data_IF_446985585288
#
_entry.id   IF_446985585288
#
_cell.length_a   1.000
_cell.length_b   1.000
_cell.length_c   1.000
_cell.angle_alpha   90.00
_cell.angle_beta   90.00
_cell.angle_gamma   90.00
#
_symmetry.space_group_name_H-M   'P 1'
#
loop_
_entity.id
_entity.type
_entity.pdbx_description
1 polymer ?
#
# COMPACT_ATOMS: atom_id res chain seq x y z
N UNK A 1 -2.69 18.13 -6.75
CA UNK A 1 -3.54 17.79 -6.00
C UNK A 1 -4.64 18.77 -5.66
N UNK A 2 -4.06 19.84 -4.99
CA UNK A 2 -5.00 21.07 -4.54
C UNK A 2 -6.40 21.35 -6.12
N UNK A 3 -5.92 21.59 -6.81
CA UNK A 3 -7.11 21.73 -7.97
C UNK A 3 -7.65 20.63 -8.16
N UNK A 4 -7.33 19.40 -8.23
CA UNK A 4 -8.25 18.32 -8.26
C UNK A 4 -9.28 17.32 -7.29
N UNK A 5 -8.93 18.10 -5.82
CA UNK A 5 -9.93 18.66 -4.81
C UNK A 5 -10.89 19.32 -4.59
N UNK A 6 -10.53 20.51 -5.32
CA UNK A 6 -11.48 21.06 -5.70
C UNK A 6 -12.21 20.80 -7.02
N UNK A 7 -12.16 20.58 -7.81
CA UNK A 7 -12.56 20.37 -9.05
C UNK A 7 -13.92 18.90 -8.61
N UNK A 8 -13.31 18.49 -7.74
CA UNK A 8 -14.21 17.24 -6.91
C UNK A 8 -15.14 17.14 -5.45
N UNK A 9 -15.16 18.52 -5.32
CA UNK A 9 -15.64 19.33 -4.05
C UNK A 9 -15.32 19.14 -2.70
N UNK A 10 -14.03 18.53 -2.87
CA UNK A 10 -13.65 17.84 -1.77
C UNK A 10 -12.66 19.32 -1.09
N UNK A 11 -12.51 20.51 -1.36
CA UNK A 11 -11.67 21.61 -0.54
C UNK A 11 -12.78 22.97 -1.34
N UNK A 12 -12.74 23.86 -0.09
CA UNK A 12 -13.32 25.03 -0.27
C UNK A 12 -12.71 26.19 -0.97
N UNK A 13 -11.34 26.01 -1.39
CA UNK A 13 -10.39 26.85 -1.25
C UNK A 13 -10.35 26.93 -3.07
N UNK A 14 -10.45 28.45 -3.67
CA UNK A 14 -10.87 28.55 -4.82
C UNK A 14 -9.29 28.59 -5.20
N UNK A 15 -8.53 27.38 -5.64
CA UNK A 15 -7.10 27.21 -6.58
C UNK A 15 -7.15 27.39 -8.06
N UNK A 16 -8.59 26.67 -8.12
CA UNK A 16 -8.80 26.68 -9.68
C UNK A 16 -8.87 27.82 -10.65
N UNK A 17 -9.39 28.76 -9.80
CA UNK A 17 -9.19 30.56 -9.79
C UNK A 17 -7.78 31.45 -10.18
N UNK A 18 -6.91 30.36 -9.29
CA UNK A 18 -5.33 31.10 -8.84
C UNK A 18 -5.03 31.13 -10.40
N UNK A 19 -3.49 32.11 -10.50
CA UNK A 19 -2.76 32.34 -11.64
C UNK A 19 -1.94 31.22 -11.62
N UNK A 20 -1.49 30.69 -10.76
CA UNK A 20 -0.84 29.60 -10.78
C UNK A 20 -1.51 28.19 -11.50
N UNK A 21 -2.95 27.98 -11.04
CA UNK A 21 -3.73 26.90 -11.70
C UNK A 21 -3.87 27.24 -12.97
N UNK A 22 -4.19 28.81 -13.40
CA UNK A 22 -4.17 29.06 -15.25
C UNK A 22 -2.75 28.36 -15.61
N UNK A 23 -1.94 28.98 -14.83
CA UNK A 23 -0.48 28.26 -15.74
C UNK A 23 -0.20 26.84 -15.94
N UNK A 24 -1.06 26.28 -15.25
CA UNK A 24 -0.79 24.76 -14.86
C UNK A 24 -1.37 24.01 -16.36
N UNK A 25 -2.55 25.07 -16.56
CA UNK A 25 -3.51 24.92 -17.37
C UNK A 25 -3.01 24.90 -18.75
N UNK A 26 -2.40 25.97 -18.97
CA UNK A 26 -1.88 26.52 -20.10
C UNK A 26 -0.86 25.67 -20.35
N UNK A 27 0.38 25.29 -19.75
CA UNK A 27 1.07 24.16 -20.01
C UNK A 27 1.16 23.23 -20.69
N UNK A 28 -0.15 22.64 -19.69
CA UNK A 28 -0.63 21.26 -20.40
C UNK A 28 -1.42 21.37 -21.65
N UNK A 29 -1.87 22.65 -22.18
CA UNK A 29 -2.50 23.15 -23.48
C UNK A 29 -1.68 22.70 -24.46
N UNK A 30 -0.85 23.57 -24.26
CA UNK A 30 0.55 23.97 -24.86
C UNK A 30 1.26 22.48 -24.94
N UNK A 31 1.43 21.79 -24.46
CA UNK A 31 2.27 20.27 -24.61
C UNK A 31 1.03 19.50 -25.10
N UNK A 32 -0.04 19.72 -25.19
CA UNK A 32 -0.93 18.89 -26.49
C UNK A 32 -1.25 17.44 -26.35
N UNK A 33 -0.48 16.80 -25.07
CA UNK A 33 0.01 15.38 -25.32
C UNK A 33 -1.33 14.62 -23.88
N UNK A 34 -1.90 15.77 -23.33
CA UNK A 34 -3.13 15.16 -21.92
C UNK A 34 -2.97 16.43 -21.22
N UNK A 35 -4.03 16.27 -20.47
CA UNK A 35 -4.76 17.26 -19.68
C UNK A 35 -3.84 17.47 -18.06
N UNK A 36 -4.05 18.43 -17.35
CA UNK A 36 -3.28 18.11 -16.09
C UNK A 36 -4.41 17.13 -15.03
N UNK A 37 -5.47 16.85 -15.45
CA UNK A 37 -6.32 15.95 -14.76
C UNK A 37 -5.95 14.53 -14.99
N UNK A 38 -5.81 14.09 -15.77
CA UNK A 38 -4.94 12.98 -16.12
C UNK A 38 -3.71 12.67 -15.95
N UNK A 39 -2.97 13.85 -15.94
CA UNK A 39 -1.71 13.65 -15.60
C UNK A 39 -1.55 13.11 -13.96
N UNK A 40 -2.38 14.21 -12.89
CA UNK A 40 -2.19 13.94 -11.58
C UNK A 40 -2.82 12.42 -11.50
N UNK A 41 -3.97 12.14 -12.06
CA UNK A 41 -4.88 10.57 -11.83
C UNK A 41 -3.60 9.51 -12.17
N UNK A 42 -2.58 9.35 -13.13
CA UNK A 42 -2.08 8.68 -13.88
C UNK A 42 -0.94 8.81 -13.65
N UNK A 43 -0.13 9.67 -13.83
CA UNK A 43 1.73 9.82 -14.13
C UNK A 43 2.01 10.30 -12.81
N UNK A 44 1.27 10.84 -11.60
CA UNK A 44 1.70 11.92 -10.63
C UNK A 44 2.12 10.51 -9.36
N UNK A 45 1.19 9.72 -9.58
CA UNK A 45 1.34 8.60 -8.18
C UNK A 45 2.42 7.72 -9.00
N UNK A 46 2.66 7.94 -10.14
CA UNK A 46 4.37 7.05 -10.46
C UNK A 46 5.75 7.06 -9.74
N UNK A 47 5.69 8.53 -9.58
CA UNK A 47 6.55 9.31 -8.42
C UNK A 47 6.48 8.88 -6.93
N UNK A 48 5.94 8.30 -6.76
CA UNK A 48 5.41 7.64 -4.99
C UNK A 48 5.53 5.84 -5.11
N UNK A 49 5.71 5.44 -6.16
CA UNK A 49 6.06 4.15 -6.20
C UNK A 49 6.78 3.56 -5.23
N UNK A 50 7.14 2.49 -4.79
CA UNK A 50 7.89 1.59 -4.14
C UNK A 50 9.33 1.06 -5.19
N UNK A 51 10.43 1.12 -4.51
CA UNK A 51 11.51 1.05 -5.44
C UNK A 51 11.38 -0.04 -6.80
N UNK A 52 10.72 -1.03 -5.66
CA UNK A 52 10.72 -2.60 -6.92
C UNK A 52 9.84 -2.22 -7.90
N UNK A 53 8.90 -1.51 -7.66
CA UNK A 53 7.89 -0.90 -8.75
C UNK A 53 8.46 -0.28 -10.00
N UNK A 54 9.11 0.67 -9.21
CA UNK A 54 9.72 1.63 -10.16
C UNK A 54 11.40 0.95 -11.05
N UNK A 55 11.78 0.16 -10.63
CA UNK A 55 12.64 -0.22 -11.10
C UNK A 55 11.93 -1.10 -12.21
N UNK A 56 11.20 -2.30 -11.71
CA UNK A 56 10.88 -3.05 -13.26
C UNK A 56 9.69 -2.53 -13.87
N UNK A 57 9.49 -0.92 -13.85
CA UNK A 57 8.77 -0.39 -14.67
C UNK A 57 9.67 0.66 -15.65
N UNK A 58 11.12 0.85 -15.12
CA UNK A 58 11.69 1.59 -16.24
C UNK A 58 12.48 0.56 -16.90
N UNK A 59 12.49 -0.82 -16.54
CA UNK A 59 13.43 -2.09 -17.31
C UNK A 59 12.27 -2.10 -18.29
N UNK A 60 11.13 -1.76 -18.35
CA UNK A 60 10.35 -2.13 -18.95
C UNK A 60 9.22 -3.62 -18.95
N UNK A 61 9.53 -4.14 -17.80
CA UNK A 61 8.93 -5.31 -17.34
C UNK A 61 7.80 -5.35 -17.31
N UNK A 62 7.20 -4.08 -16.61
CA UNK A 62 5.65 -4.18 -16.46
C UNK A 62 5.40 -3.05 -16.90
N UNK A 63 3.55 -2.66 -17.54
CA UNK A 63 3.07 -1.48 -18.01
C UNK A 63 2.62 -0.57 -16.59
N UNK A 64 2.62 0.78 -16.73
CA UNK A 64 2.65 1.53 -15.72
C UNK A 64 1.07 1.17 -14.82
N UNK A 65 0.18 0.89 -15.52
CA UNK A 65 -1.05 0.45 -15.42
C UNK A 65 -1.03 -0.92 -14.05
N UNK A 66 0.23 -1.71 -14.33
CA UNK A 66 0.20 -2.89 -13.49
C UNK A 66 1.03 -2.21 -11.80
N UNK A 67 2.13 -1.53 -12.51
CA UNK A 67 2.48 -0.68 -11.52
C UNK A 67 1.42 0.52 -10.34
N UNK A 68 0.65 0.69 -10.70
CA UNK A 68 -0.11 1.33 -10.52
C UNK A 68 -1.18 0.57 -9.52
N UNK A 69 -1.32 -1.04 -10.11
CA UNK A 69 -2.37 -1.93 -9.35
C UNK A 69 -1.54 -2.86 -8.18
N UNK A 70 -0.52 -2.66 -8.29
CA UNK A 70 0.56 -3.17 -7.06
C UNK A 70 0.69 -2.35 -6.45
N UNK A 71 0.89 -1.08 -6.10
CA UNK A 71 1.40 0.10 -5.15
C UNK A 71 0.01 -0.07 -4.36
N UNK A 72 -0.97 -0.29 -4.44
CA UNK A 72 -2.16 -0.72 -3.50
C UNK A 72 -1.76 -2.23 -2.60
N UNK A 73 -0.86 -2.44 -3.10
CA UNK A 73 -0.37 -3.82 -1.96
C UNK A 73 0.73 -3.40 -1.00
N UNK A 74 0.89 -3.07 0.54
CA UNK A 74 1.61 -2.63 1.34
C UNK A 74 2.55 -3.29 1.58
N UNK A 75 1.98 -4.81 1.86
CA UNK A 75 3.03 -6.14 2.30
C UNK A 75 4.17 -6.48 0.94
N UNK A 76 5.24 -5.71 1.58
CA UNK A 76 6.53 -6.08 0.61
C UNK A 76 6.20 -7.53 0.03
N UNK A 77 6.23 -8.31 0.53
CA UNK A 77 6.40 -10.03 0.25
C UNK A 77 5.30 -10.30 -0.58
N UNK A 78 4.14 -10.30 -0.69
CA UNK A 78 3.12 -10.15 -1.34
C UNK A 78 3.33 -9.33 -2.62
N UNK A 79 3.99 -7.94 -2.54
CA UNK A 79 3.74 -7.42 -3.87
C UNK A 79 4.83 -8.21 -4.29
N UNK A 80 6.00 -8.47 -4.44
CA UNK A 80 7.16 -8.79 -4.54
C UNK A 80 6.64 -10.66 -5.73
N UNK A 81 5.35 -11.29 -4.80
CA UNK A 81 5.04 -12.11 -5.92
C UNK A 81 4.35 -12.13 -7.12
N UNK A 82 3.33 -10.73 -6.45
CA UNK A 82 2.77 -10.10 -7.83
C UNK A 82 3.04 -9.55 -8.64
N UNK A 83 4.28 -9.38 -8.16
CA UNK A 83 5.11 -8.67 -9.61
C UNK A 83 5.92 -9.35 -10.43
N UNK A 84 6.42 -10.30 -10.10
CA UNK A 84 6.61 -11.56 -10.47
C UNK A 84 5.90 -12.21 -11.38
N UNK A 85 4.59 -12.47 -11.27
CA UNK A 85 3.22 -12.69 -11.86
C UNK A 85 3.31 -11.83 -13.05
N UNK A 86 2.91 -10.59 -12.45
CA UNK A 86 3.13 -9.64 -13.76
C UNK A 86 4.15 -9.85 -14.86
N UNK A 87 5.59 -9.57 -14.51
CA UNK A 87 6.18 -10.06 -15.13
C UNK A 87 6.24 -10.90 -16.06
N UNK A 88 5.63 -12.65 -15.37
CA UNK A 88 5.66 -13.42 -16.40
C UNK A 88 4.35 -13.27 -17.52
N UNK A 89 3.71 -12.04 -17.37
CA UNK A 89 3.24 -11.83 -18.32
C UNK A 89 1.22 -12.23 -18.01
N UNK A 90 0.79 -12.13 -16.61
CA UNK A 90 -0.27 -11.84 -16.55
C UNK A 90 -1.22 -10.66 -16.55
N UNK A 91 -2.64 -11.01 -16.80
CA UNK A 91 -2.87 -9.76 -17.46
C UNK A 91 -3.86 -8.81 -16.77
N UNK A 92 -3.77 -7.57 -16.96
CA UNK A 92 -4.16 -6.33 -15.75
C UNK A 92 -5.43 -7.22 -15.00
N UNK A 93 -6.75 -7.89 -15.84
CA UNK A 93 -7.50 -8.12 -15.40
C UNK A 93 -7.54 -9.27 -13.94
N UNK A 94 -6.35 -10.02 -14.24
CA UNK A 94 -5.95 -11.27 -13.58
C UNK A 94 -5.54 -10.11 -11.99
N UNK A 95 -4.33 -9.78 -12.97
CA UNK A 95 -3.57 -9.05 -11.75
C UNK A 95 -4.39 -8.10 -10.70
N UNK A 96 -5.41 -7.48 -11.15
CA UNK A 96 -6.63 -6.53 -10.31
C UNK A 96 -6.97 -7.63 -9.20
N UNK A 97 -7.64 -8.73 -9.73
CA UNK A 97 -8.39 -10.10 -9.03
C UNK A 97 -7.18 -10.24 -7.46
N UNK A 98 -6.05 -10.93 -8.24
CA UNK A 98 -5.50 -11.34 -7.05
C UNK A 98 -4.87 -9.88 -5.83
N UNK A 99 -4.71 -8.75 -6.71
CA UNK A 99 -4.74 -7.66 -5.76
C UNK A 99 -5.58 -7.39 -4.68
N UNK A 100 -7.06 -7.63 -4.98
CA UNK A 100 -8.40 -7.32 -4.66
C UNK A 100 -8.40 -8.62 -3.50
N UNK A 101 -7.68 -9.58 -3.83
CA UNK A 101 -7.75 -10.56 -2.80
C UNK A 101 -6.65 -10.65 -1.88
N UNK A 102 -5.72 -10.27 -2.17
CA UNK A 102 -4.28 -9.93 -1.26
C UNK A 102 -5.21 -8.95 -0.18
N UNK A 103 -5.68 -7.68 -0.95
CA UNK A 103 -6.21 -6.49 -0.03
C UNK A 103 -7.18 -7.09 0.98
N UNK A 104 -7.91 -8.00 0.73
CA UNK A 104 -8.98 -8.85 1.50
C UNK A 104 -8.69 -9.38 2.93
N UNK A 105 -7.88 -10.05 2.20
CA UNK A 105 -7.13 -10.94 3.39
C UNK A 105 -6.09 -9.89 4.11
N UNK A 106 -5.81 -9.16 4.05
CA UNK A 106 -5.03 -7.59 4.66
C UNK A 106 -5.90 -7.25 5.53
N UNK A 107 -7.04 -6.49 5.08
CA UNK A 107 -8.17 -6.09 5.84
C UNK A 107 -8.75 -7.19 6.59
N UNK A 108 -8.73 -8.17 6.94
CA UNK A 108 -9.45 -9.00 7.63
C UNK A 108 -8.86 -9.11 9.06
N UNK A 109 -9.73 -8.81 9.88
CA UNK A 109 -9.68 -8.98 11.30
C UNK A 109 -8.39 -9.73 11.83
N UNK A 110 -7.10 -9.35 12.08
CA UNK A 110 -6.37 -10.33 12.48
C UNK A 110 -6.69 -10.87 13.63
N UNK A 111 -6.83 -12.20 13.79
CA UNK A 111 -7.35 -12.63 15.27
C UNK A 111 -6.29 -12.69 16.58
N UNK A 112 -7.14 -12.54 17.51
CA UNK A 112 -6.56 -11.58 18.58
C UNK A 112 -5.62 -12.22 19.32
N UNK A 113 -5.70 -13.93 18.72
CA UNK A 113 -4.13 -14.84 19.45
C UNK A 113 -2.74 -14.25 19.01
N UNK A 114 -3.20 -14.00 17.78
CA UNK A 114 -2.10 -13.08 16.86
C UNK A 114 -1.01 -12.64 17.18
N UNK A 115 -1.94 -10.93 17.73
CA UNK A 115 -1.65 -9.98 18.28
C UNK A 115 -0.55 -10.39 19.98
N UNK A 116 -1.69 -11.41 20.43
CA UNK A 116 -1.24 -11.63 21.84
C UNK A 116 0.10 -12.46 21.65
N UNK A 117 0.08 -13.72 20.42
CA UNK A 117 1.20 -14.44 20.17
C UNK A 117 2.69 -13.10 19.38
N UNK A 118 2.43 -12.38 18.80
CA UNK A 118 3.41 -11.42 18.22
C UNK A 118 4.08 -10.10 20.11
N UNK A 119 2.77 -9.80 20.72
CA UNK A 119 3.43 -9.50 22.09
C UNK A 119 4.17 -10.53 22.84
N UNK A 120 4.06 -11.51 22.91
CA UNK A 120 4.85 -12.57 23.89
C UNK A 120 6.04 -12.86 23.05
N UNK A 121 6.62 -12.83 21.94
CA UNK A 121 7.76 -12.98 21.29
C UNK A 121 8.57 -11.41 21.47
N UNK A 122 7.98 -10.58 21.86
CA UNK A 122 8.93 -9.05 22.03
C UNK A 122 8.73 -8.91 23.45
N UNK A 123 7.94 -9.91 24.60
CA UNK A 123 8.27 -9.89 25.93
C UNK A 123 9.56 -10.17 26.42
N UNK A 124 10.33 -9.14 27.21
CA UNK A 124 10.79 -9.63 28.02
C UNK A 124 10.82 -10.18 29.27
N UNK A 125 11.24 -11.66 29.41
CA UNK A 125 10.37 -11.93 30.77
C UNK A 125 11.19 -11.63 32.26
N UNK A 126 12.42 -11.45 31.67
CA UNK A 126 13.33 -10.94 33.22
C UNK A 126 12.87 -9.26 33.18
N UNK A 127 12.47 -8.76 32.57
CA UNK A 127 12.21 -6.98 32.83
C UNK A 127 11.13 -7.19 33.71
N UNK A 128 10.19 -8.06 33.73
CA UNK A 128 8.76 -8.32 34.49
C UNK A 128 9.45 -8.28 36.14
N UNK A 129 8.22 -7.60 36.88
CA UNK A 129 7.96 -8.15 38.20
C UNK A 129 8.02 -9.62 38.26
N UNK A 130 8.64 -10.27 39.50
CA UNK A 130 8.80 -11.83 39.89
C UNK A 130 7.43 -12.14 40.16
N UNK A 131 6.21 -11.73 40.79
CA UNK A 131 4.59 -12.10 40.55
C UNK A 131 4.25 -12.60 39.30
N UNK A 132 4.66 -11.10 38.30
CA UNK A 132 3.74 -11.33 36.85
C UNK A 132 4.76 -12.29 36.23
N UNK A 133 6.09 -12.26 36.44
CA UNK A 133 6.54 -13.68 35.55
C UNK A 133 6.32 -15.06 35.76
N UNK A 134 6.20 -14.98 37.38
CA UNK A 134 5.87 -16.63 37.56
C UNK A 134 4.32 -16.94 37.01
N UNK A 135 3.61 -15.58 37.12
CA UNK A 135 1.82 -15.92 36.19
C UNK A 135 2.12 -16.10 34.73
N UNK A 136 2.85 -15.26 33.99
CA UNK A 136 3.13 -15.72 32.70
C UNK A 136 3.80 -16.37 32.24
N UNK A 137 4.59 -17.27 32.99
CA UNK A 137 5.55 -18.88 32.61
C UNK A 137 4.81 -19.92 32.83
N UNK A 138 3.72 -19.49 33.90
CA UNK A 138 2.65 -21.35 34.24
C UNK A 138 1.90 -21.15 33.23
N UNK A 139 1.33 -19.66 32.73
CA UNK A 139 0.13 -19.61 31.35
C UNK A 139 0.87 -19.95 30.00
N UNK A 140 2.07 -20.07 30.25
CA UNK A 140 2.97 -20.57 28.59
C UNK A 140 2.77 -21.91 28.68
N UNK A 141 2.99 -23.09 29.91
CA UNK A 141 3.27 -24.05 30.11
C UNK A 141 1.79 -24.59 30.01
N UNK A 142 0.97 -24.11 30.41
CA UNK A 142 -0.86 -24.57 30.18
C UNK A 142 -1.25 -24.65 28.75
N UNK A 143 -0.57 -23.31 28.05
CA UNK A 143 -0.59 -23.22 26.70
C UNK A 143 0.01 -24.16 25.80
N UNK A 144 1.32 -24.83 26.13
CA UNK A 144 2.38 -25.61 25.35
C UNK A 144 1.80 -27.31 25.66
N UNK A 145 1.34 -27.33 26.53
CA UNK A 145 0.89 -28.44 27.25
C UNK A 145 -0.96 -28.60 26.19
N UNK A 146 -1.62 -27.86 26.22
CA UNK A 146 -3.02 -27.63 25.34
C UNK A 146 -2.72 -27.58 23.78
N UNK A 147 -1.35 -27.27 23.65
CA UNK A 147 -1.19 -27.32 21.79
C UNK A 147 -0.46 -28.67 21.50
N UNK A 148 0.37 -29.38 22.65
CA UNK A 148 0.90 -31.07 22.10
C UNK A 148 1.89 -31.31 21.89
#
# INVERSE_FOLDING_TARGET
HRMQNEKRGKATQNVLGSPEARRVEEVFKALGRMTWESFVQARLPLLSLPEDLKAALEEGAIPYTAALELKKVKDEASRKVLLEEARAGLSLRELRARVREVLRKEKAPRPWYREVGERLLRLDLEALPPERRALVERKLKELEELLG
#
